data_IF_935254041492
#
_entry.id   IF_935254041492
#
_cell.length_a   1.000
_cell.length_b   1.000
_cell.length_c   1.000
_cell.angle_alpha   90.00
_cell.angle_beta   90.00
_cell.angle_gamma   90.00
#
_symmetry.space_group_name_H-M   'P 1'
#
loop_
_entity.id
_entity.type
_entity.pdbx_description
1 polymer ?
#
# COMPACT_ATOMS: atom_id res chain seq x y z
N UNK A 1 -12.85 -10.08 -0.84
CA UNK A 1 -11.25 -9.63 -1.16
C UNK A 1 -10.88 -8.80 -0.33
N UNK A 2 -10.08 -8.32 -0.13
CA UNK A 2 -9.60 -7.35 0.18
C UNK A 2 -8.80 -6.12 -0.50
N UNK A 3 -9.29 -4.74 0.09
CA UNK A 3 -8.36 -3.88 -0.91
C UNK A 3 -8.20 -2.88 -0.36
N UNK A 4 -6.53 -2.24 -0.47
CA UNK A 4 -5.63 -1.54 0.34
C UNK A 4 -4.83 -0.48 -0.88
N UNK A 5 -4.13 0.69 -0.74
CA UNK A 5 -3.87 1.85 -1.16
C UNK A 5 -2.61 1.77 -0.91
N UNK A 6 -1.46 2.05 -1.27
CA UNK A 6 0.11 2.55 -1.12
C UNK A 6 -0.21 3.95 -1.37
N UNK A 7 0.11 4.76 -0.59
CA UNK A 7 -0.05 6.74 -1.23
C UNK A 7 1.37 6.97 -0.12
N UNK A 8 1.86 8.37 -0.80
CA UNK A 8 2.99 9.29 -0.04
C UNK A 8 2.04 9.50 1.24
N UNK A 9 2.44 9.71 2.57
CA UNK A 9 2.47 10.42 3.59
C UNK A 9 3.74 11.49 4.30
N UNK A 10 2.92 12.22 5.06
CA UNK A 10 4.45 12.99 5.42
C UNK A 10 5.92 12.22 5.85
N UNK A 11 5.47 10.85 6.47
CA UNK A 11 6.10 10.27 6.86
C UNK A 11 7.24 9.34 5.84
N UNK A 12 6.79 9.43 4.39
CA UNK A 12 7.69 8.79 3.23
C UNK A 12 6.72 7.96 2.45
N UNK A 13 6.01 6.79 3.19
CA UNK A 13 4.42 5.86 2.13
C UNK A 13 4.10 5.13 3.38
N UNK A 14 2.55 4.74 3.06
CA UNK A 14 1.61 4.40 3.89
C UNK A 14 0.63 3.31 3.36
N UNK A 15 0.22 2.24 3.73
CA UNK A 15 -0.34 0.94 3.52
C UNK A 15 -1.53 1.19 4.11
N UNK A 16 -2.58 1.40 3.67
CA UNK A 16 -4.76 2.06 3.81
C UNK A 16 -5.09 0.74 3.44
N UNK A 17 -5.45 0.10 4.70
CA UNK A 17 -6.95 -0.60 3.94
C UNK A 17 -7.96 0.21 3.32
N UNK A 18 -8.78 -0.58 2.45
CA UNK A 18 -9.79 0.33 2.30
C UNK A 18 -10.99 0.86 2.95
N UNK A 19 -11.32 1.85 3.19
CA UNK A 19 -12.10 2.67 4.26
C UNK A 19 -11.73 3.03 5.54
N UNK A 20 -9.98 2.51 5.47
CA UNK A 20 -9.70 2.73 6.78
C UNK A 20 -8.89 4.34 6.75
N UNK A 21 -8.90 5.34 7.76
CA UNK A 21 -7.90 6.38 7.86
C UNK A 21 -6.42 6.08 8.26
N UNK A 22 -6.45 5.04 9.10
CA UNK A 22 -5.34 4.71 9.60
C UNK A 22 -3.95 3.61 8.46
N UNK A 23 -2.78 4.26 8.61
CA UNK A 23 -2.03 3.30 7.80
C UNK A 23 -1.46 2.13 8.95
N UNK A 24 -2.13 1.25 8.37
CA UNK A 24 -1.80 -0.49 8.49
C UNK A 24 -0.49 -0.81 8.70
N UNK A 25 0.54 0.29 7.70
CA UNK A 25 1.75 0.03 7.77
C UNK A 25 2.47 1.54 6.84
N UNK A 26 3.70 1.55 7.46
CA UNK A 26 4.05 2.85 6.96
C UNK A 26 5.55 2.09 6.67
N UNK A 27 6.33 3.02 5.81
CA UNK A 27 7.93 3.11 5.74
C UNK A 27 8.56 4.61 4.73
N UNK A 28 10.00 4.59 5.32
CA UNK A 28 10.26 5.75 4.65
C UNK A 28 10.43 5.76 3.11
N UNK A 29 10.59 4.83 2.33
CA UNK A 29 10.77 4.15 1.00
C UNK A 29 9.48 3.73 0.44
N UNK A 30 9.12 3.38 -0.51
CA UNK A 30 8.09 3.09 -1.68
C UNK A 30 8.64 2.12 -1.78
N UNK A 31 9.63 1.09 -1.57
CA UNK A 31 9.99 -0.06 -2.01
C UNK A 31 10.42 -1.19 -0.56
N UNK A 32 10.30 -0.19 0.62
CA UNK A 32 10.49 -1.01 1.63
C UNK A 32 8.69 -1.44 2.75
N UNK A 33 7.87 -0.37 1.97
CA UNK A 33 6.56 -0.55 2.17
C UNK A 33 5.96 -1.68 1.19
N UNK A 34 6.38 -1.82 0.20
CA UNK A 34 5.92 -2.76 -1.15
C UNK A 34 6.06 -3.79 -0.42
N UNK A 35 7.44 -4.35 0.31
CA UNK A 35 8.38 -5.67 0.75
C UNK A 35 7.33 -5.77 2.14
N UNK A 36 7.23 -5.16 3.08
CA UNK A 36 6.05 -4.86 4.16
C UNK A 36 4.84 -5.51 3.38
N UNK A 37 4.28 -5.11 2.65
CA UNK A 37 2.89 -4.96 2.30
C UNK A 37 2.42 -6.44 1.46
N UNK A 38 3.93 -6.74 1.19
CA UNK A 38 3.98 -8.47 0.22
C UNK A 38 3.99 -9.08 1.65
N UNK A 39 4.52 -8.95 2.82
CA UNK A 39 4.78 -10.25 3.68
C UNK A 39 3.16 -9.92 4.54
N UNK A 40 2.50 -8.66 4.54
CA UNK A 40 1.44 -8.21 5.44
C UNK A 40 0.16 -9.04 5.00
N UNK A 41 -0.14 -9.49 3.89
CA UNK A 41 -0.97 -9.91 2.88
C UNK A 41 -0.85 -11.10 2.34
N UNK A 42 0.52 -11.97 2.85
CA UNK A 42 0.33 -13.09 2.00
C UNK A 42 -0.39 -14.21 2.25
N UNK A 43 -0.36 -15.00 1.38
CA UNK A 43 -1.70 -15.83 1.30
C UNK A 43 -3.33 -15.34 1.40
N UNK A 44 -3.66 -14.07 1.40
CA UNK A 44 -4.73 -13.38 0.91
C UNK A 44 -4.98 -13.39 0.04
N UNK A 45 -6.22 -12.86 -0.47
CA UNK A 45 -6.84 -12.82 -2.17
C UNK A 45 -6.79 -10.71 -1.65
N UNK A 46 -5.89 -10.20 -2.43
CA UNK A 46 -6.02 -8.78 -2.29
C UNK A 46 -5.72 -8.02 -3.60
N UNK A 47 -6.00 -7.14 -3.49
CA UNK A 47 -5.55 -5.51 -4.77
C UNK A 47 -5.39 -4.81 -3.80
N UNK A 48 -4.18 -4.40 -4.02
CA UNK A 48 -3.16 -3.12 -3.80
C UNK A 48 -2.91 -2.00 -4.89
N UNK A 49 -3.65 -0.71 -5.02
CA UNK A 49 -3.44 0.41 -5.51
C UNK A 49 -2.22 1.84 -5.27
N UNK A 50 -1.03 1.13 -5.77
CA UNK A 50 0.03 2.28 -5.78
C UNK A 50 -0.39 3.24 -6.23
N UNK A 51 -0.19 4.30 -5.29
CA UNK A 51 -0.32 5.38 -6.16
C UNK A 51 1.08 6.35 -5.79
N UNK A 52 1.30 6.73 -7.41
CA UNK A 52 2.77 7.70 -7.66
C UNK A 52 2.61 8.94 -7.46
N UNK A 53 3.79 9.82 -7.23
CA UNK A 53 3.70 11.13 -7.21
C UNK A 53 3.15 12.32 -8.14
N UNK A 54 3.04 11.48 -9.24
CA UNK A 54 2.69 12.44 -10.59
C UNK A 54 1.49 12.10 -10.98
N UNK A 55 0.71 11.44 -10.07
CA UNK A 55 -1.12 11.08 -9.92
C UNK A 55 -1.34 9.55 -10.70
N UNK A 56 -0.53 9.15 -11.56
CA UNK A 56 -0.73 7.83 -11.94
C UNK A 56 -0.99 6.63 -11.07
N UNK A 57 -1.47 5.71 -11.34
CA UNK A 57 -1.00 4.15 -10.16
C UNK A 57 -1.31 3.13 -10.60
N UNK A 58 -0.31 2.34 -9.96
CA UNK A 58 -0.77 0.58 -10.43
C UNK A 58 -1.46 0.44 -9.62
N UNK A 59 -1.71 -1.29 -10.56
CA UNK A 59 -2.23 -2.07 -9.47
C UNK A 59 -2.24 -3.73 -9.34
N UNK A 60 -2.11 -4.10 -8.72
CA UNK A 60 -1.18 -5.35 -7.83
C UNK A 60 -2.29 -6.17 -7.47
N UNK A 61 -2.18 -7.51 -7.66
CA UNK A 61 -3.45 -8.07 -7.36
C UNK A 61 -2.00 -9.93 -6.74
N UNK A 62 -2.94 -9.78 -5.54
CA UNK A 62 -2.34 -11.17 -4.65
C UNK A 62 -3.24 -12.33 -4.44
#
# INVERSE_FOLDING_TARGET
>A
MNSYRIMKTEMGWGLFKNGSVKASAEALTKEGLMKMTVTLIAGKAASVKVHNDNGSFQELRF
#
